data_IF_455176789062
#
_entry.id   IF_455176789062
#
_cell.length_a   1.000
_cell.length_b   1.000
_cell.length_c   1.000
_cell.angle_alpha   90.00
_cell.angle_beta   90.00
_cell.angle_gamma   90.00
#
_symmetry.space_group_name_H-M   'P 1'
#
loop_
_entity.id
_entity.type
_entity.pdbx_description
1 polymer ?
#
# COMPACT_ATOMS: atom_id res chain seq x y z
N UNK A 1 -60.77 -8.88 -30.25
CA UNK A 1 -59.52 -9.05 -29.52
C UNK A 1 -58.65 -8.56 -29.19
N UNK A 2 -58.51 -8.52 -28.10
CA UNK A 2 -57.84 -7.11 -27.46
C UNK A 2 -56.13 -8.05 -26.97
N UNK A 3 -55.18 -7.62 -28.30
CA UNK A 3 -53.86 -7.85 -27.76
C UNK A 3 -53.15 -7.34 -26.81
N UNK A 4 -52.88 -8.14 -25.49
CA UNK A 4 -51.88 -8.38 -24.90
C UNK A 4 -50.24 -8.16 -25.41
N UNK A 5 -49.49 -6.65 -24.82
CA UNK A 5 -48.41 -6.33 -25.70
C UNK A 5 -47.66 -6.92 -24.25
N UNK A 6 -46.54 -7.69 -23.81
CA UNK A 6 -45.92 -8.01 -23.34
C UNK A 6 -44.35 -7.40 -23.31
N UNK A 7 -44.32 -6.55 -22.51
CA UNK A 7 -43.31 -5.82 -22.52
C UNK A 7 -41.62 -6.66 -21.64
N UNK A 8 -41.11 -7.12 -22.71
CA UNK A 8 -39.54 -7.78 -22.27
C UNK A 8 -38.75 -6.84 -21.59
N UNK A 9 -38.96 -6.43 -19.97
CA UNK A 9 -37.87 -5.88 -19.51
C UNK A 9 -36.62 -6.41 -19.55
N UNK A 10 -35.67 -6.19 -20.79
CA UNK A 10 -34.19 -6.76 -20.71
C UNK A 10 -33.84 -6.14 -19.25
N UNK A 11 -33.06 -7.03 -18.58
CA UNK A 11 -32.18 -6.36 -17.06
C UNK A 11 -31.05 -6.80 -17.49
N UNK A 12 -30.58 -5.48 -17.45
CA UNK A 12 -28.98 -4.84 -18.13
C UNK A 12 -28.69 -5.61 -16.68
N UNK A 13 -27.41 -6.99 -16.53
CA UNK A 13 -26.76 -6.77 -15.07
C UNK A 13 -25.99 -6.00 -15.35
N UNK A 14 -25.14 -5.00 -14.14
CA UNK A 14 -24.27 -4.48 -13.91
C UNK A 14 -22.89 -5.11 -13.85
N UNK A 15 -22.21 -5.38 -15.14
CA UNK A 15 -20.70 -5.76 -14.99
C UNK A 15 -20.43 -4.93 -13.89
N UNK A 16 -19.67 -5.17 -12.75
CA UNK A 16 -18.69 -4.77 -12.07
C UNK A 16 -17.14 -4.68 -12.61
N UNK A 17 -16.95 -3.73 -13.33
CA UNK A 17 -15.71 -3.92 -13.39
C UNK A 17 -14.92 -3.30 -12.45
N UNK A 18 -14.12 -4.80 -12.19
CA UNK A 18 -13.20 -4.24 -11.03
C UNK A 18 -11.87 -3.41 -11.51
N UNK A 19 -11.88 -2.14 -10.90
CA UNK A 19 -11.01 -0.91 -11.55
C UNK A 19 -10.06 -1.38 -10.69
N UNK A 20 -9.06 -1.78 -11.00
CA UNK A 20 -7.17 -1.41 -11.02
C UNK A 20 -6.83 -0.37 -12.37
N UNK A 21 -7.07 1.16 -12.71
CA UNK A 21 -7.42 1.80 -13.56
C UNK A 21 -5.72 2.57 -13.72
N UNK A 22 -4.85 2.37 -13.03
CA UNK A 22 -3.51 2.75 -13.72
C UNK A 22 -2.82 2.16 -14.89
N UNK A 23 -3.15 1.48 -15.24
CA UNK A 23 -2.43 0.70 -16.20
C UNK A 23 -3.22 0.84 -17.70
N UNK A 24 -4.47 0.32 -17.95
CA UNK A 24 -5.16 -0.28 -18.65
C UNK A 24 -5.11 0.96 -19.72
N UNK A 25 -4.52 2.18 -19.62
CA UNK A 25 -4.10 2.93 -20.56
C UNK A 25 -2.58 2.65 -21.44
N UNK A 26 -2.27 1.62 -21.08
CA UNK A 26 -0.72 1.10 -21.53
C UNK A 26 -1.21 0.50 -22.79
N UNK A 27 -0.50 0.41 -23.83
CA UNK A 27 -0.16 -0.76 -24.42
C UNK A 27 0.43 -2.09 -23.99
N UNK A 28 0.62 -2.99 -25.04
CA UNK A 28 2.49 -4.18 -24.54
C UNK A 28 3.50 -3.84 -25.55
N UNK A 29 2.81 -2.47 -26.28
CA UNK A 29 4.23 -2.20 -26.91
C UNK A 29 4.70 -1.19 -26.28
N UNK A 30 6.08 -1.82 -26.37
CA UNK A 30 7.45 -1.33 -26.10
C UNK A 30 7.84 -0.34 -27.13
N UNK A 31 7.88 1.16 -26.86
CA UNK A 31 8.40 2.10 -27.74
C UNK A 31 9.62 2.55 -27.04
N UNK A 32 10.60 3.64 -28.00
CA UNK A 32 11.47 3.75 -27.81
C UNK A 32 11.56 5.12 -28.03
N UNK A 33 12.17 6.32 -27.06
CA UNK A 33 11.54 7.62 -27.29
C UNK A 33 13.08 8.52 -26.48
N UNK A 34 13.21 9.25 -27.80
CA UNK A 34 14.59 10.11 -26.97
C UNK A 34 13.86 11.55 -27.17
N UNK A 35 14.70 12.30 -26.15
CA UNK A 35 13.46 13.89 -25.91
C UNK A 35 14.93 14.57 -25.06
N UNK A 36 14.76 15.95 -24.79
CA UNK A 36 15.26 17.15 -23.53
C UNK A 36 14.51 16.60 -22.25
N UNK A 37 14.86 16.55 -21.21
CA UNK A 37 14.38 16.52 -20.15
C UNK A 37 13.93 18.51 -19.35
N UNK A 38 12.58 18.22 -19.45
CA UNK A 38 12.01 19.49 -19.03
C UNK A 38 11.47 20.04 -17.78
N UNK A 39 11.19 18.59 -17.02
CA UNK A 39 10.55 18.50 -15.85
C UNK A 39 10.63 17.40 -15.23
N UNK A 40 10.91 16.95 -13.90
CA UNK A 40 10.10 16.14 -12.83
C UNK A 40 9.60 16.29 -11.81
N UNK A 41 8.80 15.10 -11.45
CA UNK A 41 8.03 15.28 -10.24
C UNK A 41 8.01 13.90 -9.79
N UNK A 42 8.74 14.11 -8.44
CA UNK A 42 9.55 13.33 -7.46
C UNK A 42 8.36 12.48 -6.43
N UNK A 43 7.45 12.76 -6.75
CA UNK A 43 6.18 12.22 -5.49
C UNK A 43 5.87 10.85 -5.99
N UNK A 44 4.62 10.50 -4.27
CA UNK A 44 4.17 9.01 -4.69
C UNK A 44 2.52 9.33 -5.23
N UNK A 45 2.32 8.66 -5.94
CA UNK A 45 2.31 6.84 -5.80
C UNK A 45 3.64 6.67 -7.05
N UNK A 46 3.70 7.46 -7.98
CA UNK A 46 4.90 7.30 -9.33
C UNK A 46 5.17 8.28 -9.32
N UNK A 47 6.59 7.96 -9.45
CA UNK A 47 7.30 9.60 -10.39
C UNK A 47 6.64 9.87 -11.40
N UNK A 48 6.82 10.97 -12.27
CA UNK A 48 6.82 11.44 -13.50
C UNK A 48 7.95 12.05 -13.95
N UNK A 49 8.43 12.29 -15.51
CA UNK A 49 9.02 13.06 -15.81
C UNK A 49 8.50 14.09 -17.49
N UNK A 50 9.01 14.53 -17.81
CA UNK A 50 8.60 15.63 -18.97
C UNK A 50 9.52 15.38 -19.71
N UNK A 51 9.44 14.96 -21.30
CA UNK A 51 10.49 15.38 -22.03
C UNK A 51 10.05 15.54 -23.22
N UNK A 52 10.73 16.92 -23.90
CA UNK A 52 10.56 17.89 -25.05
C UNK A 52 11.33 16.50 -26.07
N UNK A 53 10.10 16.55 -27.21
CA UNK A 53 10.44 15.10 -28.09
C UNK A 53 10.44 15.97 -29.28
N UNK A 54 11.35 15.54 -30.41
CA UNK A 54 11.33 16.45 -31.63
C UNK A 54 10.57 15.34 -32.24
N UNK A 55 9.69 16.03 -32.78
CA UNK A 55 8.72 15.14 -34.34
C UNK A 55 8.49 15.95 -35.48
N UNK A 56 8.06 15.28 -36.89
CA UNK A 56 8.30 15.86 -38.15
C UNK A 56 7.39 16.86 -37.53
N UNK A 57 6.20 17.17 -36.87
CA UNK A 57 5.15 18.31 -36.60
C UNK A 57 6.20 19.41 -35.90
N UNK A 58 6.79 18.85 -35.15
CA UNK A 58 7.96 20.27 -34.23
C UNK A 58 8.19 19.25 -32.95
N UNK A 59 8.05 20.16 -31.85
CA UNK A 59 8.27 19.75 -30.64
C UNK A 59 7.11 19.28 -29.60
N UNK A 60 6.96 18.30 -29.15
CA UNK A 60 5.82 17.82 -28.26
C UNK A 60 6.55 17.34 -27.24
N UNK A 61 5.59 17.85 -25.82
CA UNK A 61 6.45 17.13 -24.63
C UNK A 61 5.46 16.19 -24.30
N UNK A 62 5.94 14.80 -23.67
CA UNK A 62 5.81 13.57 -23.84
C UNK A 62 5.45 13.35 -21.94
N UNK A 63 4.79 12.55 -21.79
CA UNK A 63 4.90 12.67 -20.01
C UNK A 63 5.76 10.99 -19.95
N UNK A 64 6.14 10.97 -18.68
CA UNK A 64 7.44 9.62 -18.83
C UNK A 64 6.73 9.46 -17.43
N UNK A 65 5.68 8.48 -17.01
CA UNK A 65 5.12 7.76 -15.70
C UNK A 65 6.17 6.25 -15.16
N UNK A 66 6.56 6.47 -13.76
CA UNK A 66 7.45 5.15 -13.08
C UNK A 66 6.67 4.31 -12.51
N UNK A 67 6.50 2.96 -13.25
CA UNK A 67 6.22 1.75 -12.66
C UNK A 67 5.76 1.65 -10.89
N UNK A 68 6.61 1.92 -9.98
CA UNK A 68 6.85 1.71 -8.58
C UNK A 68 6.78 3.33 -8.10
N UNK A 69 6.73 3.23 -6.74
CA UNK A 69 6.74 4.18 -5.68
C UNK A 69 8.32 4.76 -5.83
N UNK A 70 8.94 6.07 -5.47
CA UNK A 70 9.66 6.96 -5.29
C UNK A 70 11.01 5.65 -4.72
N UNK A 71 10.41 5.59 -3.35
CA UNK A 71 11.06 4.86 -2.33
C UNK A 71 11.59 3.74 -2.90
N UNK A 72 11.04 2.92 -3.48
CA UNK A 72 11.57 1.80 -4.29
C UNK A 72 12.85 2.33 -5.23
N UNK A 73 12.61 3.29 -6.23
CA UNK A 73 13.60 3.46 -7.00
C UNK A 73 14.67 4.34 -6.43
N UNK A 74 14.70 5.09 -5.53
CA UNK A 74 15.97 5.17 -4.63
C UNK A 74 16.66 4.30 -4.28
N UNK A 75 15.98 3.29 -2.91
CA UNK A 75 16.53 1.68 -2.64
C UNK A 75 17.24 0.61 -3.89
N UNK A 76 17.06 1.18 -5.58
CA UNK A 76 17.36 0.58 -6.31
C UNK A 76 18.67 1.47 -6.90
N UNK A 77 18.70 2.49 -6.03
CA UNK A 77 19.86 3.50 -6.86
C UNK A 77 19.93 4.73 -7.87
N UNK A 78 18.29 4.39 -8.23
CA UNK A 78 17.35 5.76 -9.14
C UNK A 78 17.40 6.02 -8.44
N UNK A 79 18.31 7.82 -8.22
CA UNK A 79 17.66 8.97 -7.37
C UNK A 79 17.64 10.31 -8.09
N UNK A 80 16.38 11.09 -7.73
CA UNK A 80 16.11 12.33 -8.37
C UNK A 80 16.65 13.04 -9.09
N UNK A 81 18.44 13.28 -8.58
CA UNK A 81 19.27 13.78 -8.87
C UNK A 81 20.10 13.30 -9.97
N UNK A 82 19.72 12.13 -10.56
CA UNK A 82 20.14 11.56 -12.09
C UNK A 82 19.14 11.90 -12.96
N UNK A 83 18.09 13.13 -12.52
CA UNK A 83 16.99 13.41 -13.52
C UNK A 83 17.40 15.29 -13.38
N UNK A 84 18.19 15.78 -14.39
CA UNK A 84 18.17 16.88 -14.17
C UNK A 84 17.92 18.14 -15.64
N UNK A 85 17.42 18.38 -15.57
CA UNK A 85 16.37 19.34 -16.25
C UNK A 85 17.48 20.21 -17.78
N UNK A 86 17.42 19.96 -18.76
CA UNK A 86 18.68 19.93 -19.90
C UNK A 86 18.85 19.00 -20.06
N UNK A 87 18.87 17.66 -19.88
CA UNK A 87 19.46 16.30 -20.11
C UNK A 87 18.42 15.79 -21.08
N UNK A 88 20.16 15.35 -22.10
CA UNK A 88 19.27 14.65 -23.12
C UNK A 88 18.73 13.14 -22.55
N UNK A 89 18.23 12.26 -23.08
CA UNK A 89 17.71 10.82 -21.99
C UNK A 89 16.70 10.18 -23.67
N UNK A 90 16.61 8.83 -23.41
CA UNK A 90 16.57 7.86 -24.24
C UNK A 90 15.54 6.99 -23.00
N UNK A 91 14.42 6.89 -23.51
CA UNK A 91 13.24 5.99 -22.79
C UNK A 91 12.53 5.22 -23.45
N UNK A 92 12.74 3.90 -22.89
CA UNK A 92 11.93 2.79 -23.33
C UNK A 92 11.00 2.15 -22.43
N UNK A 93 9.26 2.42 -22.83
CA UNK A 93 8.75 1.50 -22.08
C UNK A 93 7.07 1.52 -22.99
N UNK A 94 6.11 1.32 -22.63
CA UNK A 94 4.55 0.77 -22.85
C UNK A 94 3.89 2.14 -22.99
N UNK A 95 3.77 2.43 -24.53
CA UNK A 95 2.86 3.46 -25.00
C UNK A 95 1.59 3.83 -24.32
N UNK A 96 0.53 5.26 -24.23
CA UNK A 96 -0.60 5.29 -23.99
C UNK A 96 -1.37 5.00 -25.07
N UNK A 97 -2.02 4.57 -25.02
CA UNK A 97 -3.02 4.31 -26.38
C UNK A 97 -4.04 6.01 -26.70
N UNK A 98 -3.78 6.84 -25.43
CA UNK A 98 -5.24 7.82 -24.99
C UNK A 98 -4.11 9.51 -25.20
N UNK A 99 -2.78 9.13 -25.56
CA UNK A 99 -2.16 10.65 -24.82
C UNK A 99 -0.53 10.51 -25.48
N UNK A 100 0.24 11.41 -25.43
CA UNK A 100 1.75 11.39 -25.19
C UNK A 100 1.96 11.21 -23.98
N UNK A 101 1.83 9.61 -23.57
CA UNK A 101 2.77 8.92 -22.16
C UNK A 101 3.09 7.52 -22.58
N UNK A 102 4.51 7.68 -21.57
CA UNK A 102 5.00 6.46 -21.96
C UNK A 102 4.76 5.82 -20.15
N UNK A 103 4.70 4.77 -20.51
CA UNK A 103 4.80 3.72 -18.42
C UNK A 103 6.34 2.93 -18.78
N UNK A 104 7.00 3.56 -18.28
CA UNK A 104 8.89 3.54 -18.24
C UNK A 104 9.31 2.29 -17.73
N UNK A 105 9.97 1.69 -18.34
CA UNK A 105 10.58 0.27 -18.08
C UNK A 105 12.31 0.47 -17.93
N UNK A 106 12.74 1.33 -19.01
CA UNK A 106 14.10 1.69 -19.33
C UNK A 106 14.51 2.98 -19.47
N UNK A 107 15.13 3.97 -18.57
CA UNK A 107 16.30 4.84 -19.29
C UNK A 107 17.56 5.42 -19.38
N UNK A 108 17.68 5.52 -20.55
CA UNK A 108 19.32 5.55 -20.53
C UNK A 108 19.59 6.97 -20.46
N UNK A 109 20.74 7.11 -19.35
CA UNK A 109 21.29 8.80 -18.66
C UNK A 109 21.30 9.08 -19.71
N UNK A 110 22.13 10.41 -19.12
CA UNK A 110 22.92 11.53 -19.99
C UNK A 110 24.29 10.82 -20.36
N UNK A 111 24.74 10.60 -19.24
CA UNK A 111 26.15 9.99 -18.66
C UNK A 111 25.97 8.52 -19.35
N UNK A 112 25.16 8.10 -19.82
CA UNK A 112 25.24 6.50 -20.41
C UNK A 112 25.17 5.25 -19.97
N UNK A 113 24.54 6.18 -18.48
CA UNK A 113 23.80 4.73 -17.39
C UNK A 113 22.61 4.77 -17.60
N UNK A 114 22.35 3.24 -17.82
CA UNK A 114 21.06 2.80 -18.01
C UNK A 114 19.94 2.79 -16.44
N UNK A 115 18.79 3.63 -16.49
CA UNK A 115 18.20 3.25 -14.81
C UNK A 115 17.23 2.01 -15.60
N UNK A 116 17.24 1.19 -15.09
CA UNK A 116 15.98 0.18 -15.02
C UNK A 116 15.35 0.29 -14.45
N UNK A 117 13.72 0.99 -14.39
CA UNK A 117 13.11 1.47 -13.62
C UNK A 117 11.66 0.99 -13.18
N UNK A 118 11.26 -0.27 -14.08
CA UNK A 118 10.51 -1.07 -14.20
C UNK A 118 10.40 -2.77 -13.70
N UNK A 119 9.85 -3.41 -12.99
CA UNK A 119 9.85 -4.79 -12.20
C UNK A 119 10.33 -5.67 -12.95
N UNK A 120 11.35 -6.46 -12.83
CA UNK A 120 11.81 -7.75 -13.83
C UNK A 120 12.12 -7.27 -15.36
N UNK A 121 12.37 -6.07 -15.80
CA UNK A 121 12.57 -5.05 -17.02
C UNK A 121 14.12 -5.58 -17.01
N UNK A 122 14.47 -6.21 -18.31
CA UNK A 122 15.70 -6.77 -18.77
C UNK A 122 16.51 -5.14 -19.45
N UNK A 123 17.86 -5.28 -19.21
CA UNK A 123 18.56 -4.64 -19.68
C UNK A 123 18.31 -4.31 -21.14
N UNK A 124 18.26 -2.87 -21.22
CA UNK A 124 18.02 -2.42 -22.96
C UNK A 124 19.36 -1.95 -23.21
N UNK A 125 20.41 -1.56 -22.72
CA UNK A 125 21.75 -1.24 -23.44
C UNK A 125 22.29 -1.51 -22.88
N UNK A 126 23.58 -1.48 -23.62
CA UNK A 126 24.90 -1.94 -22.97
C UNK A 126 25.74 -0.86 -22.24
N UNK A 127 26.42 -1.16 -21.49
CA UNK A 127 27.41 -0.29 -20.71
C UNK A 127 26.67 -0.18 -19.16
N UNK A 128 27.18 0.33 -18.38
CA UNK A 128 26.89 0.68 -16.79
C UNK A 128 25.44 0.23 -16.54
N UNK A 129 24.38 -0.04 -15.91
CA UNK A 129 23.44 0.24 -15.11
C UNK A 129 23.56 -0.01 -13.58
N UNK A 130 22.16 0.60 -13.36
CA UNK A 130 21.29 1.08 -11.76
C UNK A 130 20.02 0.88 -11.86
N UNK A 131 19.04 0.14 -10.88
CA UNK A 131 17.82 0.17 -10.63
C UNK A 131 17.95 -1.05 -11.05
N UNK A 132 16.64 -1.82 -11.38
CA UNK A 132 16.50 -3.65 -11.42
C UNK A 132 15.38 -2.96 -9.89
N UNK A 133 14.23 -2.58 -10.08
CA UNK A 133 13.37 -2.79 -8.74
C UNK A 133 12.85 -4.29 -8.61
N UNK A 134 13.52 -5.38 -8.87
CA UNK A 134 13.56 -6.20 -8.17
C UNK A 134 13.85 -6.12 -7.08
N UNK A 135 13.39 -6.18 -5.88
CA UNK A 135 14.34 -6.46 -4.71
C UNK A 135 14.33 -7.98 -4.62
N UNK A 136 16.07 -7.96 -4.22
CA UNK A 136 16.00 -9.70 -4.22
C UNK A 136 14.98 -10.11 -3.05
N UNK A 137 14.80 -11.60 -3.61
CA UNK A 137 13.64 -12.49 -2.75
C UNK A 137 13.89 -12.08 -1.29
N UNK A 138 13.16 -11.24 -0.34
CA UNK A 138 13.70 -11.10 0.94
C UNK A 138 14.28 -12.89 1.78
N UNK A 139 14.96 -13.16 1.82
CA UNK A 139 16.15 -13.22 3.02
C UNK A 139 14.92 -13.64 4.32
N UNK A 140 14.51 -15.15 4.10
CA UNK A 140 14.36 -15.23 6.19
C UNK A 140 15.61 -15.45 6.44
N UNK A 141 14.98 -14.47 7.85
CA UNK A 141 16.00 -14.66 9.13
C UNK A 141 16.30 -15.70 9.50
N UNK A 142 17.21 -15.61 9.95
CA UNK A 142 17.27 -17.44 11.04
C UNK A 142 16.49 -17.11 12.36
N UNK A 143 15.36 -17.26 12.33
CA UNK A 143 14.89 -16.72 13.74
C UNK A 143 14.64 -17.59 14.52
N UNK A 144 15.25 -18.81 14.49
CA UNK A 144 15.17 -20.02 15.22
C UNK A 144 16.76 -19.72 16.36
N UNK A 145 18.06 -19.40 15.35
CA UNK A 145 18.80 -19.15 16.21
C UNK A 145 18.71 -17.70 16.75
N UNK A 146 18.40 -16.65 16.39
CA UNK A 146 18.30 -15.30 17.18
C UNK A 146 17.09 -15.87 18.32
N UNK A 147 16.18 -16.30 18.45
CA UNK A 147 15.67 -16.61 19.43
C UNK A 147 14.84 -15.50 19.86
N UNK A 148 14.49 -14.52 19.09
CA UNK A 148 13.90 -13.50 19.73
C UNK A 148 12.34 -13.01 19.87
N UNK A 149 11.43 -14.30 19.59
CA UNK A 149 10.40 -14.18 19.65
C UNK A 149 9.32 -13.71 18.89
N UNK A 150 8.54 -13.07 19.48
CA UNK A 150 7.54 -12.23 18.91
C UNK A 150 8.64 -10.66 18.36
N UNK A 151 9.16 -10.24 19.25
CA UNK A 151 9.46 -8.80 18.98
C UNK A 151 10.89 -8.36 18.19
N UNK A 152 10.71 -8.50 17.21
CA UNK A 152 11.06 -8.27 15.96
C UNK A 152 9.98 -7.60 14.25
N UNK A 153 11.00 -7.24 13.63
CA UNK A 153 9.97 -6.69 12.16
C UNK A 153 9.39 -8.14 11.69
N UNK A 154 8.43 -7.93 11.45
CA UNK A 154 7.23 -9.02 10.91
C UNK A 154 6.66 -8.29 9.43
N UNK A 155 7.03 -8.99 8.37
CA UNK A 155 6.61 -8.47 7.07
C UNK A 155 5.55 -9.28 6.33
N UNK A 156 4.55 -8.41 5.91
CA UNK A 156 3.11 -9.14 5.44
C UNK A 156 3.53 -10.06 4.30
N UNK A 157 3.16 -11.68 4.23
CA UNK A 157 3.26 -11.90 3.48
C UNK A 157 1.82 -11.99 2.67
N UNK A 158 1.86 -11.30 1.18
CA UNK A 158 1.24 -10.48 0.00
C UNK A 158 0.69 -9.27 0.31
N UNK A 159 -0.44 -9.22 0.04
CA UNK A 159 -1.33 -7.63 -0.19
C UNK A 159 -2.91 -7.77 0.76
N UNK A 160 -2.70 -7.76 1.98
CA UNK A 160 -4.55 -7.89 2.98
C UNK A 160 -5.06 -6.99 2.80
N UNK A 161 -5.05 -5.56 2.24
CA UNK A 161 -5.73 -4.55 1.68
C UNK A 161 -6.73 -5.36 0.68
N UNK A 162 -6.19 -6.29 -0.07
CA UNK A 162 -7.24 -6.64 -1.21
C UNK A 162 -8.58 -7.45 -0.73
N UNK A 163 -8.33 -8.32 0.88
CA UNK A 163 -9.18 -8.88 1.29
C UNK A 163 -10.51 -7.99 1.77
N UNK A 164 -10.54 -6.70 1.74
CA UNK A 164 -11.29 -5.75 2.63
C UNK A 164 -12.03 -5.60 1.40
N UNK A 165 -12.08 -5.49 0.49
CA UNK A 165 -12.55 -5.80 -1.40
C UNK A 165 -13.93 -6.46 -0.80
N UNK A 166 -13.60 -7.44 0.39
CA UNK A 166 -15.08 -8.61 0.60
C UNK A 166 -15.75 -8.71 1.69
N UNK A 167 -15.27 -7.43 1.97
CA UNK A 167 -16.14 -7.73 3.39
C UNK A 167 -17.64 -7.28 3.53
N UNK A 168 -18.37 -7.82 4.21
CA UNK A 168 -20.45 -7.62 4.20
C UNK A 168 -20.37 -6.24 4.63
N UNK A 169 -20.17 -5.46 3.68
CA UNK A 169 -20.57 -3.43 3.93
C UNK A 169 -21.85 -4.26 4.74
N UNK A 170 -22.44 -2.77 5.06
CA UNK A 170 -23.46 -2.23 5.24
C UNK A 170 -23.97 -1.36 3.75
N UNK A 171 -25.16 -1.13 3.43
CA UNK A 171 -25.85 -0.38 2.36
C UNK A 171 -25.62 1.06 2.98
N UNK A 172 -24.95 1.64 4.44
CA UNK A 172 -25.11 2.45 4.60
C UNK A 172 -23.40 2.90 3.97
N UNK A 173 -22.38 2.09 4.63
CA UNK A 173 -21.25 2.09 4.52
C UNK A 173 -20.75 1.80 2.84
N UNK A 174 -21.83 1.03 2.16
CA UNK A 174 -21.42 1.27 0.28
C UNK A 174 -22.05 2.86 0.05
N UNK A 175 -22.51 3.24 0.32
CA UNK A 175 -23.61 4.61 -0.31
C UNK A 175 -22.10 5.59 0.38
N UNK A 176 -21.87 5.54 1.47
CA UNK A 176 -20.51 6.51 2.36
C UNK A 176 -19.62 6.42 0.92
N UNK A 177 -19.24 5.13 0.34
CA UNK A 177 -17.98 4.99 -0.41
C UNK A 177 -18.33 5.90 -1.63
N UNK A 178 -19.84 5.97 -2.34
CA UNK A 178 -20.17 6.15 -3.87
C UNK A 178 -19.86 7.57 -3.65
N UNK A 179 -20.12 8.30 -2.35
CA UNK A 179 -19.92 9.65 -1.89
C UNK A 179 -18.86 10.32 -1.63
N UNK A 180 -18.04 9.38 -1.55
CA UNK A 180 -16.52 9.78 -1.51
C UNK A 180 -15.94 10.56 -2.57
N UNK A 181 -14.94 11.87 -1.92
CA UNK A 181 -14.30 12.36 -2.72
C UNK A 181 -13.23 12.05 -2.58
N UNK A 182 -11.77 11.62 -3.56
CA UNK A 182 -10.29 10.85 -3.27
C UNK A 182 -9.75 12.42 -3.17
N UNK A 183 -10.06 13.21 -2.74
CA UNK A 183 -9.35 14.67 -2.17
C UNK A 183 -9.56 14.63 -0.85
N UNK A 184 -10.66 14.35 -0.52
CA UNK A 184 -10.93 14.26 0.90
C UNK A 184 -10.22 13.39 1.96
N UNK A 185 -9.49 12.61 1.20
CA UNK A 185 -8.59 11.32 1.61
C UNK A 185 -7.73 11.81 2.31
N UNK A 186 -7.34 11.84 4.05
CA UNK A 186 -6.33 12.06 4.94
C UNK A 186 -4.86 11.67 4.40
N UNK A 187 -4.87 10.52 4.03
CA UNK A 187 -3.78 9.82 3.07
C UNK A 187 -3.31 10.70 2.04
N UNK A 188 -3.88 10.97 1.45
CA UNK A 188 -3.08 11.96 0.20
C UNK A 188 -2.63 13.35 0.49
N UNK A 189 -2.94 14.13 1.59
CA UNK A 189 -2.22 14.77 2.77
C UNK A 189 -1.47 14.94 3.34
N UNK A 190 -1.16 13.79 3.40
CA UNK A 190 -0.08 12.79 4.00
C UNK A 190 -0.29 12.94 5.71
N UNK A 191 -1.58 13.29 5.96
CA UNK A 191 -2.05 12.73 7.29
C UNK A 191 -2.06 11.51 8.12
N UNK A 192 -1.38 10.96 8.94
CA UNK A 192 -1.69 9.84 9.63
C UNK A 192 -2.89 9.04 9.71
N UNK A 193 -3.62 7.74 9.10
CA UNK A 193 -4.51 7.45 9.31
C UNK A 193 -4.35 6.68 10.84
N UNK A 194 -5.84 6.59 11.20
CA UNK A 194 -6.40 5.50 12.40
C UNK A 194 -6.52 3.77 11.89
N UNK A 195 -7.07 3.51 13.30
CA UNK A 195 -7.22 1.86 13.15
C UNK A 195 -8.39 2.12 12.08
N UNK A 196 -8.54 1.10 11.44
CA UNK A 196 -8.10 0.24 11.45
C UNK A 196 -6.68 -0.30 10.16
N UNK A 197 -6.58 0.70 9.44
CA UNK A 197 -6.00 1.36 8.15
C UNK A 197 -4.48 0.70 8.22
N UNK A 198 -3.94 0.48 9.33
CA UNK A 198 -2.47 0.16 9.47
C UNK A 198 -2.41 -1.52 9.36
N UNK A 199 -3.51 -2.05 9.86
CA UNK A 199 -3.29 -3.48 9.91
C UNK A 199 -3.22 -4.19 8.20
N UNK A 200 -4.28 -3.60 7.49
CA UNK A 200 -4.26 -3.84 6.31
C UNK A 200 -2.94 -2.94 5.27
N UNK A 201 -2.28 -2.27 5.50
CA UNK A 201 -1.11 -2.56 4.62
C UNK A 201 0.16 -2.78 4.54
N UNK A 202 0.33 -3.51 3.56
CA UNK A 202 1.47 -4.61 3.11
C UNK A 202 2.81 -4.05 3.55
N UNK A 203 3.00 -3.13 4.76
CA UNK A 203 4.09 -2.61 5.42
C UNK A 203 4.36 -3.50 6.27
N UNK A 204 5.98 -3.66 6.78
CA UNK A 204 6.26 -4.29 7.74
C UNK A 204 5.57 -3.77 9.42
N UNK A 205 5.29 -4.40 10.40
CA UNK A 205 5.25 -4.28 11.60
C UNK A 205 6.36 -4.63 12.55
N UNK A 206 6.86 -3.59 13.56
CA UNK A 206 7.63 -4.23 14.37
C UNK A 206 7.28 -4.32 15.97
N UNK A 207 7.51 -5.26 16.99
CA UNK A 207 7.19 -5.26 17.77
C UNK A 207 8.58 -5.45 18.70
N UNK A 208 8.30 -4.45 20.08
CA UNK A 208 9.35 -4.28 20.75
C UNK A 208 8.91 -4.55 22.39
N UNK A 209 9.82 -5.24 23.25
CA UNK A 209 9.38 -5.18 24.22
C UNK A 209 9.66 -3.89 24.90
N UNK A 210 8.86 -3.11 26.23
CA UNK A 210 9.13 -2.35 26.74
C UNK A 210 9.18 -2.54 28.37
N UNK A 211 9.08 -3.65 28.42
CA UNK A 211 8.85 -4.16 30.09
C UNK A 211 7.36 -4.39 30.70
N UNK A 212 6.65 -3.23 30.69
CA UNK A 212 5.20 -3.11 30.80
C UNK A 212 4.30 -3.55 30.01
N UNK A 213 4.59 -2.93 28.80
CA UNK A 213 4.01 -2.82 27.58
C UNK A 213 4.73 -3.48 26.66
N UNK A 214 3.84 -3.59 25.58
CA UNK A 214 3.90 -4.08 24.23
C UNK A 214 4.25 -2.86 23.34
N UNK A 215 5.60 -2.54 23.00
CA UNK A 215 5.27 -1.48 21.46
C UNK A 215 4.92 -2.47 19.70
N UNK A 216 4.14 -1.73 19.24
CA UNK A 216 3.67 -2.50 17.70
C UNK A 216 3.66 -1.05 17.02
N UNK A 217 4.89 -0.96 16.27
CA UNK A 217 5.23 -0.43 15.34
C UNK A 217 4.80 -0.35 13.62
N UNK A 218 3.87 0.54 13.74
CA UNK A 218 3.38 0.07 11.80
C UNK A 218 4.64 1.10 10.88
N UNK A 219 5.76 0.44 10.23
CA UNK A 219 6.04 1.37 9.04
C UNK A 219 5.16 2.51 8.64
N UNK A 220 4.45 2.02 8.16
CA UNK A 220 3.14 2.75 7.61
C UNK A 220 2.81 4.11 8.26
N UNK A 221 3.50 5.25 7.89
CA UNK A 221 3.33 6.56 9.15
C UNK A 221 3.99 6.78 10.23
N UNK A 222 4.92 5.91 10.64
CA UNK A 222 5.39 6.04 11.58
C UNK A 222 4.56 5.71 12.82
N UNK A 223 3.40 4.97 12.44
CA UNK A 223 2.12 4.53 13.52
C UNK A 223 2.67 3.36 14.44
N UNK A 224 2.57 4.18 16.16
CA UNK A 224 3.06 3.36 16.76
C UNK A 224 1.88 3.32 17.99
N UNK A 225 1.68 2.09 18.61
CA UNK A 225 0.97 1.37 19.38
C UNK A 225 1.30 1.16 20.44
N UNK A 226 1.01 1.17 21.83
CA UNK A 226 1.05 0.86 23.42
C UNK A 226 0.47 -0.12 23.16
N UNK A 227 0.36 -1.27 23.51
CA UNK A 227 -0.45 -2.61 24.10
C UNK A 227 0.19 -2.80 25.28
N UNK A 228 -1.24 -2.83 26.19
CA UNK A 228 -1.04 -2.48 27.75
C UNK A 228 -1.24 -3.83 28.12
N UNK A 229 -0.16 -4.49 28.81
CA UNK A 229 -0.45 -6.10 29.34
C UNK A 229 -0.90 -6.05 30.44
N UNK A 230 -1.21 -4.46 31.58
CA UNK A 230 -1.50 -5.08 32.83
C UNK A 230 -3.35 -5.23 32.82
N UNK A 231 -3.53 -6.62 33.23
CA UNK A 231 -5.32 -7.41 33.51
C UNK A 231 -6.12 -5.91 34.15
N UNK A 232 -5.50 -5.15 34.86
CA UNK A 232 -6.62 -4.19 35.24
C UNK A 232 -6.58 -2.80 34.78
N UNK A 233 -6.09 -2.38 33.58
CA UNK A 233 -6.78 -1.94 32.97
C UNK A 233 -7.29 -1.73 31.68
N UNK A 234 -8.40 -0.43 31.81
CA UNK A 234 -9.45 -0.42 30.42
C UNK A 234 -9.15 0.97 29.72
N UNK A 235 -10.32 0.63 28.36
CA UNK A 235 -10.22 1.71 28.24
C UNK A 235 -11.54 2.80 28.86
N UNK A 236 -12.02 2.74 29.81
CA UNK A 236 -13.12 3.04 30.21
C UNK A 236 -12.63 4.70 30.91
N UNK A 237 -13.62 5.93 31.14
CA UNK A 237 -13.04 6.48 31.27
C UNK A 237 -11.81 7.60 30.07
N UNK A 238 -10.89 6.93 29.37
CA UNK A 238 -9.96 7.57 28.59
C UNK A 238 -10.37 8.06 27.52
N UNK A 239 -9.66 9.12 27.24
CA UNK A 239 -9.72 9.92 25.90
C UNK A 239 -9.71 9.06 24.58
N UNK A 240 -10.43 9.08 23.68
CA UNK A 240 -10.63 7.91 22.32
C UNK A 240 -9.51 8.78 21.44
N UNK A 241 -8.94 8.23 20.36
CA UNK A 241 -7.73 8.70 19.97
C UNK A 241 -8.08 7.56 18.48
N UNK A 242 -6.76 8.36 17.33
CA UNK A 242 -7.22 7.37 15.82
C UNK A 242 -6.68 6.30 16.17
N UNK A 243 -5.75 5.80 17.01
CA UNK A 243 -5.64 4.36 17.34
C UNK A 243 -5.85 3.59 18.07
N UNK A 244 -6.88 4.43 19.14
CA UNK A 244 -7.53 3.73 20.14
C UNK A 244 -6.78 3.44 21.17
N UNK A 245 -7.02 2.73 22.48
CA UNK A 245 -6.51 1.88 23.59
C UNK A 245 -6.24 0.43 22.84
N UNK A 246 -5.33 -0.21 23.17
CA UNK A 246 -4.73 -1.37 23.13
C UNK A 246 -4.41 -2.27 24.60
N UNK A 247 -5.40 -3.32 24.81
CA UNK A 247 -5.02 -4.07 25.84
C UNK A 247 -4.26 -5.63 25.14
N UNK A 248 -3.36 -6.10 25.69
CA UNK A 248 -3.10 -7.59 25.57
C UNK A 248 -3.34 -8.40 26.24
N UNK A 249 -3.55 -9.67 26.08
CA UNK A 249 -3.58 -10.65 26.80
C UNK A 249 -2.53 -12.04 26.30
N UNK A 250 -1.39 -12.60 27.42
CA UNK A 250 -0.98 -14.26 26.27
C UNK A 250 -2.10 -15.00 26.69
N UNK A 251 -2.33 -15.68 26.10
CA UNK A 251 -2.82 -16.92 26.04
C UNK A 251 -2.26 -17.95 26.10
N UNK A 252 -1.19 -18.17 25.77
CA UNK A 252 0.34 -18.98 26.08
C UNK A 252 1.65 -18.52 25.26
N UNK A 253 2.48 -19.07 25.43
CA UNK A 253 3.87 -19.03 25.11
C UNK A 253 3.96 -18.37 23.94
N UNK A 254 3.22 -18.33 23.04
CA UNK A 254 3.51 -18.15 21.58
C UNK A 254 2.40 -17.48 20.77
N UNK A 255 1.27 -16.82 21.35
CA UNK A 255 0.14 -16.54 21.69
C UNK A 255 -0.30 -14.90 21.92
N UNK A 256 -0.18 -14.24 21.60
CA UNK A 256 -0.66 -12.89 22.23
C UNK A 256 -2.50 -12.47 21.31
N UNK A 257 -3.30 -12.12 22.49
CA UNK A 257 -4.33 -11.23 21.54
C UNK A 257 -4.28 -9.92 22.11
N UNK A 258 -4.60 -9.47 21.73
CA UNK A 258 -4.87 -7.93 21.33
C UNK A 258 -6.38 -7.73 20.97
N UNK A 259 -6.54 -6.46 22.23
CA UNK A 259 -8.37 -6.09 21.93
C UNK A 259 -8.19 -4.96 22.26
N UNK A 260 -8.57 -4.16 21.01
CA UNK A 260 -8.27 -2.59 20.54
C UNK A 260 -9.73 -1.74 20.29
N UNK A 261 -10.21 -0.79 21.09
CA UNK A 261 -11.32 0.01 21.08
C UNK A 261 -11.25 1.50 21.67
N UNK A 262 -12.58 2.24 22.15
CA UNK A 262 -11.84 3.73 22.09
C UNK A 262 -11.29 4.30 20.78
N UNK A 263 -11.40 4.34 19.66
CA UNK A 263 -11.21 4.23 18.15
C UNK A 263 -11.74 5.51 18.09
N UNK A 264 -11.55 7.18 17.58
CA UNK A 264 -12.07 7.92 17.20
C UNK A 264 -11.89 8.16 15.65
N UNK A 265 -11.26 7.68 15.03
CA UNK A 265 -10.51 7.85 13.38
C UNK A 265 -12.22 7.35 12.80
N UNK A 266 -13.07 8.18 11.55
CA UNK A 266 -13.96 8.48 11.19
C UNK A 266 -13.72 7.15 9.83
N UNK A 267 -12.42 6.54 9.34
CA UNK A 267 -12.64 5.98 8.14
C UNK A 267 -11.96 4.41 8.50
N UNK A 268 -12.88 3.23 7.97
CA UNK A 268 -12.28 2.08 7.94
C UNK A 268 -10.96 2.25 7.17
N UNK A 269 -11.45 2.56 5.94
CA UNK A 269 -9.99 2.68 5.12
C UNK A 269 -10.00 3.66 3.81
N UNK A 270 -8.95 4.01 3.09
CA UNK A 270 -8.79 4.69 2.18
C UNK A 270 -9.91 5.35 1.18
N UNK A 271 -10.71 4.46 1.26
CA UNK A 271 -12.10 4.65 0.09
C UNK A 271 -13.34 5.39 0.76
N UNK A 272 -13.16 6.20 1.82
CA UNK A 272 -14.18 6.92 2.47
C UNK A 272 -15.43 5.97 3.38
N UNK A 273 -14.82 4.46 3.59
CA UNK A 273 -15.90 3.75 4.19
C UNK A 273 -15.90 3.99 5.60
N UNK A 274 -16.89 4.35 6.18
CA UNK A 274 -17.32 4.87 7.70
C UNK A 274 -17.26 3.98 8.42
N UNK A 275 -17.00 4.53 9.74
CA UNK A 275 -16.56 3.16 10.91
C UNK A 275 -17.58 3.80 11.94
N UNK A 276 -18.39 2.74 12.48
CA UNK A 276 -19.13 2.74 14.10
C UNK A 276 -18.55 3.58 15.23
N UNK A 277 -18.96 4.60 15.56
CA UNK A 277 -17.86 5.00 17.62
C UNK A 277 -17.71 3.88 18.77
N UNK A 278 -18.48 2.73 17.98
CA UNK A 278 -17.85 1.44 18.90
C UNK A 278 -17.34 0.54 18.23
N UNK A 279 -16.36 0.61 17.35
CA UNK A 279 -15.78 -0.39 16.82
C UNK A 279 -14.51 -1.25 17.67
N UNK A 280 -14.73 -2.30 17.02
CA UNK A 280 -13.47 -3.07 18.32
C UNK A 280 -12.97 -3.93 17.09
N UNK A 281 -11.66 -4.28 17.68
CA UNK A 281 -10.33 -5.07 16.91
C UNK A 281 -10.22 -6.17 18.47
N UNK A 282 -10.63 -7.46 17.55
CA UNK A 282 -9.57 -8.30 17.88
C UNK A 282 -8.81 -8.74 16.94
N UNK A 283 -7.21 -8.85 17.87
CA UNK A 283 -5.95 -9.63 16.99
C UNK A 283 -5.78 -10.59 17.64
N UNK A 284 -5.37 -11.77 17.38
CA UNK A 284 -4.95 -12.92 17.49
C UNK A 284 -3.38 -13.17 16.88
N UNK A 285 -2.58 -12.74 17.36
CA UNK A 285 -1.04 -13.31 16.82
C UNK A 285 -0.28 -14.81 17.67
N UNK A 286 0.08 -15.39 16.33
CA UNK A 286 0.68 -16.45 16.97
C UNK A 286 1.79 -16.99 15.96
N UNK A 287 2.60 -16.98 16.95
CA UNK A 287 3.78 -17.71 16.32
C UNK A 287 4.58 -19.20 16.54
N UNK A 288 5.18 -19.10 15.00
CA UNK A 288 5.48 -20.65 15.07
C UNK A 288 6.47 -20.91 15.49
N UNK A 289 6.36 -22.40 15.85
CA UNK A 289 7.52 -22.62 16.20
C UNK A 289 9.41 -22.70 16.29
N UNK A 290 9.44 -22.24 15.01
CA UNK A 290 10.88 -21.90 14.28
C UNK A 290 11.11 -20.42 14.42
N UNK A 291 9.73 -19.91 14.47
CA UNK A 291 9.95 -18.46 14.93
C UNK A 291 9.91 -17.45 12.96
N UNK A 292 9.68 -18.60 12.15
CA UNK A 292 9.96 -17.65 10.46
C UNK A 292 8.40 -17.23 10.36
N UNK A 293 7.35 -17.44 11.23
CA UNK A 293 6.14 -17.13 10.54
C UNK A 293 5.43 -16.95 11.99
N UNK A 294 4.46 -15.64 12.01
CA UNK A 294 3.64 -14.88 12.62
C UNK A 294 2.08 -14.91 11.98
N UNK A 295 1.46 -15.84 12.69
CA UNK A 295 0.07 -15.47 12.07
C UNK A 295 -0.75 -14.61 12.62
N UNK A 296 -1.57 -13.69 11.90
CA UNK A 296 -2.57 -13.19 12.54
C UNK A 296 -4.06 -13.61 12.07
N UNK A 297 -4.90 -13.77 12.75
CA UNK A 297 -5.90 -13.39 12.85
C UNK A 297 -6.90 -12.12 13.12
N UNK A 298 -7.37 -11.32 12.52
CA UNK A 298 -8.21 -10.03 12.95
C UNK A 298 -10.02 -10.42 12.69
N UNK A 299 -10.26 -10.40 14.61
CA UNK A 299 -11.69 -10.17 14.40
C UNK A 299 -12.28 -8.99 14.41
N UNK A 300 -13.18 -8.12 13.62
CA UNK A 300 -13.68 -7.06 13.84
C UNK A 300 -14.82 -6.81 13.79
N UNK A 301 -16.02 -6.68 15.04
CA UNK A 301 -16.96 -5.87 15.52
C UNK A 301 -17.44 -4.88 14.99
N UNK A 302 -17.93 -4.30 14.14
CA UNK A 302 -18.96 -2.61 13.98
C UNK A 302 -19.84 -2.91 12.70
N UNK A 303 -21.29 -2.89 13.75
CA UNK A 303 -21.87 -2.96 12.50
C UNK A 303 -23.06 -1.99 12.08
N UNK A 304 -21.61 -1.04 12.10
CA UNK A 304 -22.50 0.43 11.03
C UNK A 304 -21.52 -0.03 9.87
N UNK A 305 -20.28 -0.48 9.93
CA UNK A 305 -19.53 -0.84 8.39
C UNK A 305 -19.65 -2.10 8.30
N UNK A 306 -20.27 -2.54 8.94
CA UNK A 306 -20.36 -4.49 8.58
C UNK A 306 -21.85 -4.90 9.00
N UNK A 307 -22.39 -5.84 7.91
CA UNK A 307 -23.56 -6.36 8.34
C UNK A 307 -23.45 -8.25 9.23
N UNK A 308 -22.39 -8.30 9.42
CA UNK A 308 -22.04 -9.14 10.71
C UNK A 308 -20.52 -8.93 10.84
N UNK A 309 -20.46 -9.58 11.87
CA UNK A 309 -18.65 -9.40 12.68
C UNK A 309 -17.84 -10.06 11.35
N UNK A 310 -16.55 -9.62 11.16
CA UNK A 310 -15.53 -9.72 10.15
C UNK A 310 -14.62 -10.58 10.69
N UNK A 311 -13.93 -11.65 10.08
CA UNK A 311 -12.58 -12.55 10.29
C UNK A 311 -11.77 -12.50 9.23
N UNK A 312 -10.83 -12.51 9.39
CA UNK A 312 -9.62 -12.34 8.20
C UNK A 312 -8.61 -13.01 8.72
N UNK A 313 -7.98 -13.84 7.88
CA UNK A 313 -6.75 -14.04 8.60
C UNK A 313 -5.50 -14.03 7.29
N UNK A 314 -4.10 -13.81 7.88
CA UNK A 314 -3.24 -13.67 7.07
C UNK A 314 -1.35 -13.93 8.09
N UNK A 315 -0.48 -13.65 7.15
CA UNK A 315 0.62 -13.95 8.14
C UNK A 315 1.56 -13.05 7.69
N UNK A 316 2.68 -12.96 8.69
CA UNK A 316 3.73 -12.35 8.27
C UNK A 316 5.08 -13.20 8.08
N UNK A 317 6.15 -12.93 7.77
CA UNK A 317 7.39 -13.64 7.93
C UNK A 317 8.68 -12.66 8.46
N UNK A 318 9.88 -13.36 9.38
CA UNK A 318 10.74 -12.79 9.75
C UNK A 318 11.83 -12.90 8.92
N UNK A 319 12.24 -11.49 8.38
CA UNK A 319 13.01 -11.87 7.31
C UNK A 319 14.53 -10.85 7.53
N UNK A 320 15.37 -10.63 6.71
CA UNK A 320 16.57 -9.91 6.96
C UNK A 320 16.39 -8.62 6.81
N UNK A 321 15.79 -8.78 5.96
CA UNK A 321 15.44 -6.84 5.41
C UNK A 321 15.56 -5.96 7.05
N UNK A 322 15.97 -5.02 7.27
CA UNK A 322 15.59 -3.73 8.00
C UNK A 322 14.55 -2.87 8.05
N UNK A 323 13.67 -2.85 9.58
CA UNK A 323 12.89 -1.97 9.35
C UNK A 323 12.78 -0.66 8.85
N UNK A 324 12.37 -0.08 8.31
CA UNK A 324 12.05 1.09 7.74
C UNK A 324 11.07 1.80 7.70
N UNK A 325 10.63 3.30 8.12
CA UNK A 325 9.69 3.62 7.95
C UNK A 325 9.20 4.57 6.59
N UNK A 326 8.03 4.65 6.86
CA UNK A 326 7.54 5.49 5.00
C UNK A 326 7.31 6.77 5.81
N UNK A 327 8.26 7.44 5.06
CA UNK A 327 8.05 8.87 5.32
C UNK A 327 7.20 9.38 3.77
N UNK A 328 6.15 10.14 3.99
CA UNK A 328 4.85 10.45 3.62
C UNK A 328 5.44 11.97 3.41
N UNK A 329 5.69 12.80 2.22
CA UNK A 329 5.98 13.79 1.80
C UNK A 329 5.42 14.48 0.74
N UNK A 330 4.97 15.64 0.94
CA UNK A 330 3.95 16.47 0.30
C UNK A 330 5.05 17.38 -0.36
N UNK A 331 5.43 17.28 -1.09
CA UNK A 331 6.40 18.25 -2.21
C UNK A 331 5.41 19.60 -3.22
#
# INVERSE_FOLDING_TARGET
MRRLVAAFSLLVLPTFALGHHSRAEFSDETIEIEGILTRVVWQNPHIAFFLDVQTKAGVETWRFEGWTNPAALIRSGVTPDLFEPGDRLVVAGLRSKRRNAVLVTNTLLADGTEAVMAPRAERRWDGPAIGNVMQPEPQMADAAAENRGLFRAWYPAGNPMMMMRRFPYTEQAVAARADWDPVDNPIVRCEPPGMPFPFFHPRPILFTDTGQTIGLHHSYFDTQRTIHMDAGLSAEGRPRSRLGFSKGTWEDEHTLVIQTTAIDYPYFDHSGTIQGSDIEFTERYTLSEDQTRLDLQLTIDDPVAFTETVTVDWHFLALETPFSVYECNVF
#
